data_IF_368601308017
#
_entry.id   IF_368601308017
#
_cell.length_a   1.000
_cell.length_b   1.000
_cell.length_c   1.000
_cell.angle_alpha   90.00
_cell.angle_beta   90.00
_cell.angle_gamma   90.00
#
_symmetry.space_group_name_H-M   'P 1'
#
loop_
_entity.id
_entity.type
_entity.pdbx_description
1 polymer ?
#
# COMPACT_ATOMS: atom_id res chain seq x y z
N UNK A 1 9.10 -33.85 -24.94
CA UNK A 1 8.20 -33.11 -25.27
C UNK A 1 8.29 -31.94 -24.77
N UNK A 2 7.32 -30.92 -26.00
CA UNK A 2 7.48 -29.35 -25.20
C UNK A 2 6.53 -29.54 -23.79
N UNK A 3 7.05 -28.84 -22.85
CA UNK A 3 6.21 -28.50 -21.66
C UNK A 3 5.93 -26.92 -21.96
N UNK A 4 4.38 -26.73 -21.65
CA UNK A 4 3.91 -25.48 -21.25
C UNK A 4 2.83 -25.71 -20.34
N UNK A 5 3.25 -24.05 -19.94
CA UNK A 5 2.81 -23.84 -18.09
C UNK A 5 1.80 -22.57 -18.77
N UNK A 6 0.68 -22.92 -18.15
CA UNK A 6 -0.74 -21.65 -18.83
C UNK A 6 -0.17 -20.77 -16.98
N UNK A 7 -1.24 -20.13 -16.84
CA UNK A 7 -1.60 -19.02 -16.15
C UNK A 7 -2.69 -19.90 -15.20
N UNK A 8 -2.94 -19.28 -13.90
CA UNK A 8 -3.81 -20.67 -12.88
C UNK A 8 -5.20 -19.60 -13.05
N UNK A 9 -6.52 -20.21 -13.09
CA UNK A 9 -8.12 -19.76 -13.67
C UNK A 9 -8.54 -19.38 -12.04
N UNK A 10 -9.22 -18.76 -11.42
CA UNK A 10 -10.17 -19.11 -10.85
C UNK A 10 -11.46 -18.76 -11.13
N UNK A 11 -12.34 -20.03 -10.68
CA UNK A 11 -14.08 -20.13 -10.99
C UNK A 11 -14.78 -19.59 -9.88
N UNK A 12 -15.18 -18.88 -9.47
CA UNK A 12 -16.21 -18.69 -8.55
C UNK A 12 -17.94 -18.83 -8.76
N UNK A 13 -18.33 -19.58 -8.97
CA UNK A 13 -19.88 -19.70 -9.04
C UNK A 13 -20.56 -18.77 -7.94
N UNK A 14 -21.95 -17.75 -8.22
CA UNK A 14 -22.69 -17.02 -6.87
C UNK A 14 -23.94 -17.95 -7.12
N UNK A 15 -24.63 -17.58 -6.08
CA UNK A 15 -26.11 -18.27 -6.06
C UNK A 15 -27.02 -16.96 -5.91
N UNK A 16 -26.56 -15.71 -5.68
CA UNK A 16 -27.25 -14.23 -5.68
C UNK A 16 -26.50 -12.95 -6.53
N UNK A 17 -27.71 -12.28 -6.81
CA UNK A 17 -27.33 -10.61 -7.51
C UNK A 17 -26.60 -9.67 -6.10
N UNK A 18 -26.98 -10.41 -5.35
CA UNK A 18 -26.47 -9.20 -3.82
C UNK A 18 -25.13 -9.11 -4.11
N UNK A 19 -24.88 -7.70 -4.18
CA UNK A 19 -23.60 -6.96 -4.27
C UNK A 19 -22.44 -7.25 -3.34
N UNK A 20 -23.05 -7.07 -1.89
CA UNK A 20 -22.30 -7.22 -0.88
C UNK A 20 -22.06 -8.47 -0.53
N UNK A 21 -23.06 -10.02 -1.06
CA UNK A 21 -22.77 -11.40 -0.92
C UNK A 21 -21.82 -11.56 -1.78
N UNK A 22 -22.13 -11.35 -2.66
CA UNK A 22 -20.83 -11.67 -3.30
C UNK A 22 -19.17 -11.50 -3.33
N UNK A 23 -19.76 -9.87 -2.84
CA UNK A 23 -18.03 -9.70 -2.28
C UNK A 23 -17.27 -10.27 -1.13
N UNK A 24 -18.37 -10.58 -0.75
CA UNK A 24 -17.57 -11.54 0.98
C UNK A 24 -17.46 -12.63 0.43
N UNK A 25 -18.18 -13.32 -0.79
CA UNK A 25 -17.67 -14.25 -0.84
C UNK A 25 -16.25 -14.59 -1.71
N UNK A 26 -16.11 -13.49 -2.67
CA UNK A 26 -14.80 -13.27 -3.36
C UNK A 26 -13.38 -12.62 -1.85
N UNK A 27 -14.13 -11.82 -1.09
CA UNK A 27 -13.37 -11.71 -0.48
C UNK A 27 -12.81 -13.11 1.16
N UNK A 28 -13.70 -14.10 1.31
CA UNK A 28 -13.26 -15.35 1.75
C UNK A 28 -12.44 -16.37 1.09
N UNK A 29 -12.57 -15.97 -0.24
CA UNK A 29 -11.44 -16.62 -1.10
C UNK A 29 -10.10 -15.86 -0.68
N UNK A 30 -9.74 -15.04 -0.47
CA UNK A 30 -8.51 -14.40 -0.66
C UNK A 30 -7.90 -14.50 0.42
N UNK A 31 -8.65 -14.60 2.06
CA UNK A 31 -8.37 -15.26 2.74
C UNK A 31 -7.76 -16.82 3.09
N UNK A 32 -8.23 -17.11 2.16
CA UNK A 32 -7.81 -18.79 2.39
C UNK A 32 -6.52 -18.69 1.28
N UNK A 33 -6.57 -17.93 0.23
CA UNK A 33 -5.84 -18.59 -1.11
C UNK A 33 -4.49 -17.82 -0.84
N UNK A 34 -4.39 -16.79 -0.01
CA UNK A 34 -3.70 -15.38 -0.16
C UNK A 34 -3.82 -14.69 1.48
N UNK A 35 -3.50 -15.36 2.61
CA UNK A 35 -3.65 -14.93 3.95
C UNK A 35 -3.13 -14.10 4.11
N UNK A 36 -1.72 -13.17 3.75
CA UNK A 36 -0.77 -12.12 3.62
C UNK A 36 -1.58 -10.83 3.53
N UNK A 37 -2.83 -11.33 2.46
CA UNK A 37 -3.65 -10.54 2.19
C UNK A 37 -4.24 -9.48 3.40
N UNK A 38 -4.67 -10.28 4.78
CA UNK A 38 -5.24 -9.86 5.79
C UNK A 38 -4.30 -9.15 6.75
N UNK A 39 -2.65 -9.13 6.55
CA UNK A 39 -1.76 -8.39 7.27
C UNK A 39 -1.91 -7.05 7.02
N UNK A 40 -2.26 -6.30 7.90
CA UNK A 40 -2.97 -4.69 8.05
C UNK A 40 -1.78 -4.07 9.12
N UNK A 41 -0.12 -3.94 9.14
CA UNK A 41 0.39 -2.96 9.95
C UNK A 41 0.22 -1.74 10.06
N UNK A 42 0.33 -1.27 11.45
CA UNK A 42 0.23 0.08 10.70
C UNK A 42 1.46 0.70 10.55
N UNK A 43 1.87 1.92 9.46
CA UNK A 43 2.95 2.03 9.44
C UNK A 43 2.93 3.54 8.71
N UNK A 44 4.30 3.94 9.15
CA UNK A 44 4.56 5.51 8.20
C UNK A 44 5.51 5.67 7.17
N UNK A 45 5.22 6.37 6.11
CA UNK A 45 6.29 6.36 4.92
C UNK A 45 7.01 7.49 5.28
N UNK A 46 8.04 7.09 5.56
CA UNK A 46 9.59 8.22 5.94
C UNK A 46 10.08 8.49 4.28
N UNK A 47 10.09 9.99 4.54
CA UNK A 47 10.61 10.50 3.26
C UNK A 47 12.49 10.97 3.64
N UNK A 48 13.18 10.22 4.11
CA UNK A 48 14.71 10.66 4.56
C UNK A 48 15.33 9.65 4.52
N UNK A 49 16.48 9.17 4.06
CA UNK A 49 17.57 8.77 4.89
C UNK A 49 18.62 8.91 5.29
N UNK A 50 18.68 10.51 6.46
CA UNK A 50 19.23 10.96 7.28
C UNK A 50 18.81 10.44 8.43
N UNK A 51 20.29 9.74 8.94
CA UNK A 51 19.88 9.30 9.99
C UNK A 51 19.40 9.62 11.53
N UNK A 52 18.84 11.05 11.42
CA UNK A 52 18.82 12.10 12.66
C UNK A 52 16.92 11.75 12.52
N UNK A 53 16.56 12.09 10.88
CA UNK A 53 15.39 11.86 10.96
C UNK A 53 14.99 10.29 11.40
N UNK A 54 15.41 9.32 10.20
CA UNK A 54 14.85 7.70 10.63
C UNK A 54 14.65 7.66 12.07
N UNK A 55 15.88 7.99 12.65
CA UNK A 55 15.83 7.51 13.97
C UNK A 55 14.64 8.27 15.02
N UNK A 56 14.49 9.47 14.64
CA UNK A 56 13.59 10.26 15.08
C UNK A 56 12.09 9.59 14.50
N UNK A 57 11.70 9.31 13.20
CA UNK A 57 10.30 8.60 12.75
C UNK A 57 10.11 6.73 13.57
N UNK A 58 11.35 6.71 13.83
CA UNK A 58 11.49 5.27 14.54
C UNK A 58 11.01 5.05 15.82
N UNK A 59 11.43 6.33 16.43
CA UNK A 59 11.05 6.41 18.21
C UNK A 59 9.94 6.78 18.59
N UNK A 60 9.67 7.61 17.43
CA UNK A 60 7.87 8.35 17.27
C UNK A 60 6.86 7.02 17.13
N UNK A 61 6.82 6.22 16.01
CA UNK A 61 6.39 5.55 15.89
C UNK A 61 6.38 4.02 17.08
N UNK A 62 7.40 4.17 17.68
CA UNK A 62 6.92 3.23 18.93
C UNK A 62 6.60 3.80 20.04
N UNK A 63 6.70 5.14 20.03
CA UNK A 63 5.96 5.77 21.46
C UNK A 63 4.39 5.78 20.93
N UNK A 64 3.75 6.27 19.57
CA UNK A 64 2.73 6.02 19.25
C UNK A 64 1.66 5.10 19.14
N UNK A 65 2.24 3.45 18.72
CA UNK A 65 2.05 2.73 18.84
C UNK A 65 1.82 2.48 17.20
N UNK A 66 2.89 2.53 16.56
CA UNK A 66 3.02 2.40 15.28
C UNK A 66 3.68 1.34 14.90
N UNK A 67 3.83 0.37 14.05
CA UNK A 67 4.71 -1.09 13.87
C UNK A 67 5.46 -1.12 13.13
N UNK A 68 5.69 -0.47 11.88
CA UNK A 68 6.82 -0.25 10.47
C UNK A 68 7.09 1.13 10.33
N UNK A 69 8.16 1.51 9.65
CA UNK A 69 9.10 2.64 8.86
C UNK A 69 8.93 2.03 7.67
N UNK A 70 8.54 2.35 6.96
CA UNK A 70 8.72 2.43 5.29
C UNK A 70 9.66 3.87 4.44
N UNK A 71 11.22 3.77 4.37
CA UNK A 71 11.48 4.48 3.63
C UNK A 71 11.32 4.68 2.43
N UNK A 72 10.53 5.33 1.96
CA UNK A 72 9.55 6.31 1.22
C UNK A 72 10.25 6.84 -0.43
N UNK A 73 9.45 6.33 -1.26
CA UNK A 73 10.33 7.46 -2.61
C UNK A 73 10.86 8.52 -2.38
N UNK A 74 11.51 8.78 -2.98
CA UNK A 74 12.41 10.28 -2.29
C UNK A 74 13.52 10.30 -0.81
N UNK A 75 13.17 9.36 -0.26
CA UNK A 75 14.02 8.78 0.78
C UNK A 75 15.58 8.85 0.50
N UNK A 76 16.51 8.56 -0.50
CA UNK A 76 17.52 8.31 -1.00
C UNK A 76 17.89 6.95 -0.71
N UNK A 77 16.99 6.29 -0.29
CA UNK A 77 17.07 4.46 0.03
C UNK A 77 17.67 3.93 -1.50
N UNK A 78 18.71 3.51 -1.47
CA UNK A 78 19.04 2.41 -2.83
C UNK A 78 19.36 1.31 -2.41
N UNK A 79 18.67 0.45 -2.64
CA UNK A 79 18.50 -1.23 -2.76
C UNK A 79 19.48 -1.71 -3.76
N UNK A 80 20.08 -0.85 -4.70
CA UNK A 80 20.91 -1.82 -5.79
C UNK A 80 22.59 -1.24 -5.29
N UNK A 81 22.73 -0.62 -4.76
CA UNK A 81 24.39 0.27 -3.89
C UNK A 81 24.45 -1.44 -3.02
N UNK A 82 25.30 -2.22 -3.60
CA UNK A 82 25.53 -3.39 -3.02
C UNK A 82 27.00 -3.03 -1.83
N UNK A 83 27.50 -1.14 -1.89
CA UNK A 83 28.98 -1.19 -1.65
C UNK A 83 28.72 -1.59 0.14
N UNK A 84 29.82 -1.51 1.01
CA UNK A 84 29.60 -1.78 2.23
C UNK A 84 29.30 -0.69 3.17
N UNK A 85 29.59 0.61 2.89
CA UNK A 85 29.10 1.53 3.66
C UNK A 85 27.69 2.04 3.16
N UNK A 86 26.61 1.37 1.93
CA UNK A 86 25.27 1.14 2.18
C UNK A 86 24.93 0.16 3.08
N UNK A 87 25.16 -1.19 2.75
CA UNK A 87 24.63 -1.87 3.31
C UNK A 87 25.14 -2.06 4.77
N UNK A 88 25.98 -1.09 5.77
CA UNK A 88 26.37 -0.51 6.89
C UNK A 88 25.31 0.23 7.26
N UNK A 89 24.97 1.06 6.43
CA UNK A 89 23.98 2.34 6.71
C UNK A 89 22.49 1.66 6.98
N UNK A 90 22.21 0.90 6.30
CA UNK A 90 20.84 0.45 6.30
C UNK A 90 20.66 -0.77 7.46
N UNK A 91 21.83 -1.46 7.41
CA UNK A 91 21.87 -2.28 8.76
C UNK A 91 21.52 -1.55 10.51
N UNK A 92 22.54 -0.66 10.17
CA UNK A 92 22.25 0.15 11.57
C UNK A 92 20.99 0.90 11.92
N UNK A 93 20.37 1.31 10.87
CA UNK A 93 18.76 1.49 10.83
C UNK A 93 17.78 0.90 10.88
N UNK A 94 17.63 -1.00 10.69
CA UNK A 94 17.34 -1.86 10.94
C UNK A 94 17.47 -2.36 12.42
N UNK A 95 18.63 -2.60 12.64
CA UNK A 95 19.09 -2.94 14.25
C UNK A 95 18.82 -1.86 15.12
N UNK A 96 18.46 -0.48 14.90
CA UNK A 96 17.70 0.88 15.60
C UNK A 96 16.28 0.39 15.82
N UNK A 97 15.59 -0.17 14.75
CA UNK A 97 14.11 0.03 14.20
C UNK A 97 13.57 -1.39 15.05
N UNK A 98 14.45 -2.32 15.30
CA UNK A 98 14.39 -3.81 16.03
C UNK A 98 14.38 -3.99 17.38
N UNK A 99 15.80 -2.43 18.20
CA UNK A 99 15.53 -2.64 19.30
C UNK A 99 14.45 -1.63 20.05
N UNK A 100 13.53 -1.17 19.35
CA UNK A 100 12.47 -0.68 19.71
C UNK A 100 11.18 -1.28 19.35
N UNK A 101 10.98 -2.61 18.80
CA UNK A 101 10.02 -3.51 18.09
C UNK A 101 9.60 -3.03 16.93
N UNK A 102 10.31 -1.92 16.27
CA UNK A 102 9.75 -1.65 15.09
C UNK A 102 10.09 -2.04 14.03
N UNK A 103 9.63 -2.67 12.55
CA UNK A 103 10.05 -3.34 11.23
C UNK A 103 10.38 -2.21 10.29
N UNK A 104 11.30 -1.97 9.84
CA UNK A 104 12.09 -1.37 9.04
C UNK A 104 12.05 -1.79 7.50
N UNK A 105 11.49 -1.17 6.42
CA UNK A 105 11.93 -1.69 5.48
C UNK A 105 11.91 -0.08 4.20
N UNK A 106 11.79 -0.72 2.95
CA UNK A 106 11.79 0.75 1.96
C UNK A 106 11.30 0.95 0.48
N UNK A 107 11.32 1.52 -0.42
CA UNK A 107 10.69 1.64 -1.18
C UNK A 107 11.85 1.32 -2.92
N UNK A 108 11.25 0.29 -3.94
CA UNK A 108 12.11 0.57 -4.60
C UNK A 108 11.18 0.49 -5.94
N UNK A 109 11.50 1.54 -7.31
CA UNK A 109 10.97 1.79 -8.40
C UNK A 109 11.19 1.01 -9.03
N UNK A 110 10.49 0.01 -9.61
CA UNK A 110 10.79 -1.14 -10.47
C UNK A 110 11.35 -0.98 -11.91
N UNK A 111 10.17 -0.18 -12.34
CA UNK A 111 10.07 0.25 -13.99
C UNK A 111 9.41 1.90 -14.45
N UNK A 112 9.43 2.16 -14.80
CA UNK A 112 8.97 3.47 -15.08
C UNK A 112 10.10 4.87 -14.95
N UNK A 113 11.21 4.04 -15.24
CA UNK A 113 12.52 5.12 -15.12
C UNK A 113 13.62 4.82 -16.22
N UNK A 114 14.44 5.80 -16.69
CA UNK A 114 16.02 5.59 -17.79
C UNK A 114 16.77 4.80 -16.36
N UNK A 115 17.16 3.78 -16.95
CA UNK A 115 18.53 3.13 -16.60
C UNK A 115 19.88 3.16 -17.33
N UNK A 116 19.51 2.48 -19.03
CA UNK A 116 20.25 2.94 -20.12
C UNK A 116 19.58 1.93 -21.42
N UNK A 117 19.87 2.74 -22.76
CA UNK A 117 19.43 2.70 -23.78
C UNK A 117 19.21 1.27 -24.39
N UNK A 118 20.61 0.39 -23.50
CA UNK A 118 20.35 -0.65 -23.81
C UNK A 118 19.33 -1.98 -23.41
N UNK A 119 19.19 -2.09 -22.47
CA UNK A 119 17.83 -2.54 -20.98
C UNK A 119 16.69 -1.69 -21.12
N UNK A 120 16.86 -0.40 -21.80
CA UNK A 120 14.98 0.03 -21.95
C UNK A 120 14.26 -1.50 -23.10
N UNK A 121 12.94 -1.29 -23.15
CA UNK A 121 11.93 -2.25 -24.10
C UNK A 121 11.48 -1.26 -25.22
N UNK A 122 12.01 -2.07 -26.01
CA UNK A 122 11.55 -1.64 -27.34
C UNK A 122 10.01 -1.85 -27.38
N UNK A 123 9.27 -0.47 -27.80
CA UNK A 123 8.09 -0.57 -27.99
C UNK A 123 7.67 -1.12 -29.62
N UNK A 124 6.95 -2.08 -29.19
CA UNK A 124 6.27 -2.89 -30.52
C UNK A 124 5.46 -1.76 -31.43
N UNK A 125 5.09 -0.57 -31.92
CA UNK A 125 4.51 0.15 -32.83
C UNK A 125 5.47 0.79 -33.35
N UNK A 126 6.21 1.49 -32.70
CA UNK A 126 7.47 2.57 -32.83
C UNK A 126 9.01 1.89 -33.73
N UNK A 127 9.02 0.70 -33.08
CA UNK A 127 10.09 0.01 -32.98
C UNK A 127 11.33 1.23 -32.54
N UNK A 128 11.29 2.02 -31.59
CA UNK A 128 12.11 2.82 -30.75
C UNK A 128 12.03 2.55 -29.28
N UNK A 129 12.72 2.69 -28.21
CA UNK A 129 12.89 2.85 -27.09
C UNK A 129 11.72 3.29 -26.42
N UNK A 130 11.07 2.58 -25.17
CA UNK A 130 10.30 3.18 -24.27
C UNK A 130 9.25 2.14 -24.04
N UNK A 131 8.83 2.69 -22.89
CA UNK A 131 7.97 2.04 -22.72
C UNK A 131 6.31 2.37 -23.15
N UNK A 132 5.28 2.11 -23.05
CA UNK A 132 4.66 2.84 -24.17
C UNK A 132 3.00 3.72 -23.19
N UNK A 133 3.82 3.39 -21.73
CA UNK A 133 2.40 4.26 -20.81
C UNK A 133 3.69 5.33 -19.80
N UNK A 134 5.07 5.28 -19.78
CA UNK A 134 5.63 6.26 -18.60
C UNK A 134 6.84 6.52 -19.67
N UNK A 135 6.66 6.62 -20.96
CA UNK A 135 8.63 6.48 -21.75
C UNK A 135 9.68 5.73 -21.18
N UNK A 136 10.32 5.83 -20.63
CA UNK A 136 11.37 4.87 -20.26
C UNK A 136 11.13 4.07 -19.15
N UNK A 137 11.37 2.80 -19.86
CA UNK A 137 11.21 1.67 -19.03
C UNK A 137 12.27 -0.13 -19.11
N UNK A 138 12.79 -0.43 -18.20
CA UNK A 138 14.13 -1.27 -18.06
C UNK A 138 13.13 -2.40 -18.20
N UNK A 139 13.20 -3.09 -19.01
CA UNK A 139 13.07 -4.40 -19.43
C UNK A 139 13.49 -5.20 -17.98
N UNK A 140 12.67 -6.07 -17.76
CA UNK A 140 12.67 -6.85 -16.44
C UNK A 140 13.39 -8.08 -16.69
N UNK A 141 13.53 -8.68 -17.90
CA UNK A 141 14.07 -9.35 -18.97
C UNK A 141 15.24 -9.05 -19.30
N UNK A 142 15.67 -8.03 -19.69
CA UNK A 142 16.75 -8.28 -19.48
C UNK A 142 18.48 -8.83 -18.61
N UNK A 143 19.47 -8.13 -19.08
CA UNK A 143 20.10 -8.47 -17.95
C UNK A 143 20.36 -8.05 -16.69
N UNK A 144 19.88 -6.65 -16.57
CA UNK A 144 19.98 -5.27 -16.00
C UNK A 144 19.11 -5.73 -14.88
N UNK A 145 17.58 -6.18 -15.11
CA UNK A 145 16.59 -6.99 -14.49
C UNK A 145 16.69 -8.16 -13.70
N UNK A 146 17.52 -8.74 -14.26
CA UNK A 146 17.68 -10.50 -13.51
C UNK A 146 18.66 -9.64 -12.17
N UNK A 147 19.95 -8.84 -12.36
CA UNK A 147 20.77 -8.12 -11.60
C UNK A 147 19.63 -7.12 -10.73
N UNK A 148 18.77 -6.62 -10.60
CA UNK A 148 18.29 -5.91 -9.77
C UNK A 148 17.78 -6.91 -9.06
N UNK A 149 16.67 -8.11 -9.34
CA UNK A 149 16.32 -8.67 -8.40
C UNK A 149 16.67 -9.42 -7.69
N UNK A 150 17.92 -9.99 -8.41
CA UNK A 150 19.17 -10.24 -7.26
C UNK A 150 19.95 -9.35 -6.25
N UNK A 151 20.11 -7.80 -6.64
CA UNK A 151 20.66 -6.97 -5.60
C UNK A 151 19.18 -7.10 -4.69
N UNK A 152 17.88 -6.74 -5.17
CA UNK A 152 16.96 -6.62 -3.94
C UNK A 152 17.30 -7.34 -2.70
N UNK A 153 17.14 -9.09 -3.41
CA UNK A 153 17.16 -10.05 -2.67
C UNK A 153 18.88 -10.12 -1.18
N UNK A 154 20.19 -9.68 -2.20
CA UNK A 154 21.05 -9.83 -1.24
C UNK A 154 20.85 -8.27 -0.55
N UNK A 155 20.12 -7.10 -0.65
CA UNK A 155 20.08 -6.26 0.06
C UNK A 155 19.32 -6.65 1.36
N UNK A 156 18.25 -7.19 1.32
CA UNK A 156 17.00 -7.87 2.31
C UNK A 156 17.75 -8.65 3.49
N UNK A 157 18.41 -9.51 2.46
CA UNK A 157 19.53 -10.67 3.05
C UNK A 157 20.54 -10.35 4.05
N UNK A 158 21.05 -8.89 3.53
CA UNK A 158 22.49 -8.02 4.20
C UNK A 158 22.37 -7.32 5.75
N UNK A 159 21.03 -6.23 5.32
CA UNK A 159 20.03 -5.49 6.12
C UNK A 159 19.06 -6.45 7.23
N UNK A 160 18.97 -6.81 6.78
CA UNK A 160 18.00 -7.87 7.56
C UNK A 160 16.26 -6.87 7.89
N UNK A 161 16.20 -6.07 7.06
CA UNK A 161 14.81 -5.72 6.58
C UNK A 161 13.84 -6.19 6.57
N UNK A 162 12.47 -5.83 6.83
CA UNK A 162 11.42 -6.98 6.73
C UNK A 162 10.36 -6.32 6.06
N UNK A 163 10.49 -4.84 5.69
CA UNK A 163 8.96 -4.52 4.68
C UNK A 163 9.37 -4.14 3.79
N UNK A 164 8.92 -4.55 2.36
CA UNK A 164 9.27 -4.58 1.05
C UNK A 164 8.07 -3.45 0.12
N UNK A 165 8.25 -2.09 -0.15
CA UNK A 165 7.78 -1.39 -1.03
C UNK A 165 8.24 -1.50 -2.68
N UNK A 166 7.16 -2.17 -3.52
CA UNK A 166 7.49 -1.73 -4.57
C UNK A 166 6.50 -1.17 -5.85
N UNK A 167 6.92 -0.01 -6.31
CA UNK A 167 6.64 0.69 -7.05
C UNK A 167 6.61 0.14 -8.87
N UNK A 168 5.93 -0.05 -9.58
CA UNK A 168 5.63 0.20 -10.82
C UNK A 168 5.60 -1.30 -11.17
N UNK A 169 5.62 -2.34 -10.52
CA UNK A 169 5.15 -3.60 -10.78
C UNK A 169 4.13 -4.49 -11.23
N UNK A 170 4.11 -3.58 -12.20
CA UNK A 170 3.06 -3.34 -13.82
C UNK A 170 3.60 -4.68 -14.04
N UNK A 171 2.76 -5.64 -14.73
CA UNK A 171 3.26 -6.76 -15.82
C UNK A 171 4.58 -6.70 -16.67
N UNK A 172 5.08 -5.49 -16.98
CA UNK A 172 5.93 -5.33 -17.26
C UNK A 172 5.74 -5.05 -19.16
N UNK A 173 6.69 -3.68 -19.32
CA UNK A 173 6.07 -3.32 -21.00
C UNK A 173 6.26 -4.38 -21.82
N UNK A 174 5.51 -4.51 -22.55
CA UNK A 174 5.77 -5.03 -24.15
C UNK A 174 7.46 -4.87 -24.55
N UNK A 175 8.22 -6.18 -24.89
CA UNK A 175 9.60 -4.92 -25.42
C UNK A 175 9.55 -6.35 -26.80
N UNK A 176 9.71 -5.63 -28.07
CA UNK A 176 9.94 -6.10 -28.82
C UNK A 176 11.46 -6.36 -29.54
N UNK A 177 11.91 -6.20 -28.31
CA UNK A 177 14.02 -5.79 -28.57
C UNK A 177 14.28 -7.95 -28.77
N UNK A 178 15.32 -8.36 -29.40
CA UNK A 178 15.82 -9.57 -30.18
C UNK A 178 16.53 -9.92 -29.19
N UNK A 179 17.76 -8.63 -28.72
CA UNK A 179 18.79 -8.35 -27.90
C UNK A 179 19.16 -9.08 -26.14
N UNK A 180 17.69 -9.08 -25.94
CA UNK A 180 17.58 -9.21 -24.17
C UNK A 180 17.61 -10.31 -23.97
N UNK A 181 18.91 -10.81 -23.11
CA UNK A 181 19.10 -12.16 -22.61
C UNK A 181 18.05 -12.94 -22.49
N UNK A 182 16.63 -13.11 -21.74
CA UNK A 182 15.98 -13.58 -21.17
C UNK A 182 14.37 -13.15 -21.49
N UNK A 183 14.58 -12.70 -23.05
CA UNK A 183 13.26 -13.21 -23.45
C UNK A 183 13.61 -13.17 -24.98
N UNK A 184 12.68 -13.62 -25.71
CA UNK A 184 12.61 -14.07 -27.27
C UNK A 184 12.14 -12.70 -28.17
N UNK A 185 11.68 -11.51 -27.62
CA UNK A 185 11.27 -10.72 -28.43
C UNK A 185 9.51 -10.33 -27.68
N UNK A 186 8.70 -9.98 -28.72
CA UNK A 186 7.28 -9.71 -27.82
C UNK A 186 6.60 -10.52 -27.62
N UNK A 187 6.59 -11.94 -28.36
CA UNK A 187 5.57 -12.95 -27.71
C UNK A 187 5.93 -13.43 -26.37
N UNK A 188 6.54 -13.33 -25.62
CA UNK A 188 7.33 -13.72 -24.45
C UNK A 188 7.65 -12.58 -23.46
N UNK A 189 7.92 -11.83 -24.22
CA UNK A 189 8.41 -10.32 -23.02
C UNK A 189 7.89 -10.59 -21.59
N UNK A 190 6.44 -10.06 -22.02
CA UNK A 190 5.88 -9.46 -20.94
C UNK A 190 5.68 -10.71 -20.01
N UNK A 191 5.20 -11.36 -20.12
CA UNK A 191 5.30 -13.18 -19.44
C UNK A 191 6.50 -13.49 -18.53
N UNK A 192 7.80 -13.47 -19.62
CA UNK A 192 8.97 -13.49 -19.03
C UNK A 192 9.35 -12.67 -17.36
N UNK A 193 9.03 -10.72 -18.05
CA UNK A 193 9.08 -9.99 -16.96
C UNK A 193 8.41 -10.26 -15.79
N UNK A 194 7.11 -10.83 -16.02
CA UNK A 194 5.92 -11.24 -15.07
C UNK A 194 6.51 -12.47 -13.65
N UNK A 195 7.25 -12.98 -14.89
CA UNK A 195 7.70 -13.99 -13.59
C UNK A 195 8.67 -13.96 -12.98
N UNK A 196 9.83 -12.65 -12.80
CA UNK A 196 10.35 -12.24 -12.38
C UNK A 196 10.04 -11.54 -10.89
N UNK A 197 8.91 -11.09 -11.73
CA UNK A 197 8.20 -9.97 -10.24
C UNK A 197 7.51 -11.11 -9.02
N UNK A 198 6.98 -12.04 -10.19
CA UNK A 198 6.15 -13.06 -9.22
C UNK A 198 7.06 -13.71 -8.67
N UNK A 199 8.08 -14.29 -8.79
CA UNK A 199 9.54 -14.98 -8.26
C UNK A 199 10.07 -14.09 -7.08
N UNK A 200 10.15 -12.47 -6.90
CA UNK A 200 10.43 -12.00 -5.89
C UNK A 200 9.50 -11.67 -5.01
N UNK A 201 7.99 -11.51 -5.28
CA UNK A 201 7.28 -11.49 -3.82
C UNK A 201 6.74 -13.15 -4.04
N UNK A 202 6.75 -13.66 -3.96
CA UNK A 202 6.83 -15.03 -3.57
C UNK A 202 8.11 -15.42 -2.36
N UNK A 203 9.24 -15.56 -2.75
CA UNK A 203 10.58 -15.61 -2.24
C UNK A 203 10.21 -14.28 -0.93
N UNK A 204 9.95 -12.96 -1.24
CA UNK A 204 9.75 -11.63 0.13
C UNK A 204 9.05 -12.85 1.32
N UNK A 205 7.79 -12.98 0.51
CA UNK A 205 6.60 -13.78 1.24
C UNK A 205 7.23 -14.85 2.25
N UNK A 206 7.92 -15.69 1.33
CA UNK A 206 8.34 -17.76 1.94
C UNK A 206 9.44 -16.84 3.13
N UNK A 207 10.16 -15.94 3.10
CA UNK A 207 11.11 -15.22 4.12
C UNK A 207 10.27 -14.11 5.30
N UNK A 208 9.65 -14.04 5.01
CA UNK A 208 8.83 -13.24 6.65
C UNK A 208 8.67 -11.67 6.12
N UNK A 209 9.02 -11.62 4.52
CA UNK A 209 9.06 -9.89 4.52
C UNK A 209 7.92 -9.52 4.17
N UNK A 210 7.38 -8.46 4.77
CA UNK A 210 5.85 -7.79 4.71
C UNK A 210 6.25 -6.95 2.46
N UNK A 211 5.09 -7.36 2.31
CA UNK A 211 5.55 -6.62 0.77
C UNK A 211 3.95 -5.54 0.48
N UNK A 212 4.57 -4.61 0.60
CA UNK A 212 3.37 -3.50 0.32
C UNK A 212 3.57 -2.87 -1.00
N UNK A 213 2.52 -3.71 -1.73
CA UNK A 213 2.54 -3.41 -3.45
C UNK A 213 1.58 -2.53 -3.51
N UNK A 214 1.59 -1.37 -4.29
CA UNK A 214 0.06 -0.92 -4.76
C UNK A 214 -0.60 -1.15 -5.58
N UNK A 215 0.26 -2.28 -6.50
CA UNK A 215 -0.02 -2.55 -8.03
C UNK A 215 -1.33 -3.97 -8.28
N UNK A 216 -2.25 -4.31 -8.98
CA UNK A 216 -3.21 -4.73 -9.26
C UNK A 216 -2.39 -6.00 -9.69
N UNK A 217 -2.92 -7.06 -8.93
CA UNK A 217 -2.63 -8.63 -9.70
C UNK A 217 -1.41 -9.50 -9.06
N UNK A 218 -0.93 -8.91 -7.81
CA UNK A 218 0.16 -9.88 -7.42
C UNK A 218 -0.50 -10.69 -5.63
N UNK A 219 -1.28 -10.56 -5.88
CA UNK A 219 -2.38 -10.80 -4.47
C UNK A 219 -2.05 -12.43 -4.37
N UNK A 220 -2.15 -12.86 -5.51
CA UNK A 220 -2.12 -14.38 -5.12
C UNK A 220 -0.86 -14.80 -5.44
N UNK A 221 0.52 -13.92 -5.35
CA UNK A 221 1.53 -14.03 -5.21
C UNK A 221 2.89 -13.20 -4.43
N UNK A 222 2.51 -13.46 -2.94
CA UNK A 222 2.57 -12.75 -1.95
C UNK A 222 2.05 -11.22 -1.76
N UNK A 223 1.50 -10.22 -2.27
CA UNK A 223 1.60 -9.23 -2.65
C UNK A 223 0.22 -8.62 -1.85
N UNK A 224 0.29 -7.54 -1.02
CA UNK A 224 -0.47 -7.76 0.32
C UNK A 224 -1.65 -6.41 -0.23
N UNK A 225 -1.00 -5.20 -1.29
CA UNK A 225 -2.09 -4.32 -1.55
C UNK A 225 -2.14 -4.51 -3.01
N UNK A 226 -3.69 -3.55 -3.35
CA UNK A 226 -3.79 -3.42 -4.49
C UNK A 226 -4.12 -2.17 -4.94
N UNK A 227 -3.72 -1.16 -4.41
CA UNK A 227 -4.14 0.12 -4.61
C UNK A 227 -5.50 0.92 -5.09
N UNK A 228 -5.74 0.10 -4.36
CA UNK A 228 -7.65 0.75 -3.74
C UNK A 228 -7.27 1.64 -2.90
N UNK A 229 -8.39 2.91 -2.48
CA UNK A 229 -8.06 3.67 -2.23
C UNK A 229 -7.03 4.80 -2.67
N UNK A 230 -5.96 3.99 -3.17
CA UNK A 230 -4.85 4.67 -3.76
C UNK A 230 -5.61 6.33 -4.08
N UNK A 231 -5.14 7.35 -4.40
CA UNK A 231 -5.12 8.42 -4.63
C UNK A 231 -4.18 9.53 -4.75
N UNK A 232 -3.42 9.43 -5.77
CA UNK A 232 -2.07 10.82 -5.75
C UNK A 232 -2.72 12.13 -5.67
N UNK A 233 -4.04 11.84 -6.32
CA UNK A 233 -4.50 13.56 -6.12
C UNK A 233 -5.21 14.07 -4.67
N UNK A 234 -5.09 13.18 -3.58
CA UNK A 234 -5.08 13.80 -2.59
C UNK A 234 -3.90 14.55 -1.92
N UNK A 235 -2.93 14.72 -2.86
CA UNK A 235 -1.38 15.54 -2.84
C UNK A 235 -1.75 17.01 -3.33
N UNK A 236 -3.19 16.69 -3.95
CA UNK A 236 -3.41 18.28 -4.83
C UNK A 236 -4.83 18.68 -4.41
N UNK A 237 -5.49 17.88 -3.66
CA UNK A 237 -6.90 18.57 -2.92
C UNK A 237 -6.96 19.12 -1.91
N UNK A 238 -7.17 20.19 -1.07
CA UNK A 238 -7.44 20.74 0.00
C UNK A 238 -8.03 19.72 0.59
N UNK A 239 -7.61 19.90 2.63
CA UNK A 239 -8.33 18.85 2.87
C UNK A 239 -8.90 18.55 3.26
N UNK A 240 -10.35 19.62 3.27
CA UNK A 240 -11.93 19.11 3.60
C UNK A 240 -12.55 18.27 2.59
N UNK A 241 -11.76 18.30 1.44
CA UNK A 241 -11.80 17.54 -0.02
C UNK A 241 -11.60 16.05 -0.23
N UNK A 242 -10.43 16.08 1.14
CA UNK A 242 -9.46 14.55 0.71
C UNK A 242 -10.27 13.66 1.88
N UNK A 243 -11.16 14.13 2.95
CA UNK A 243 -12.42 13.13 3.63
C UNK A 243 -12.98 12.67 2.96
N UNK A 244 -13.97 13.40 2.03
CA UNK A 244 -15.51 12.92 1.84
C UNK A 244 -14.82 12.21 0.33
N UNK A 245 -13.49 12.44 -0.63
CA UNK A 245 -13.29 11.48 -1.91
C UNK A 245 -12.26 10.63 -1.18
N UNK A 246 -11.50 10.37 -0.18
CA UNK A 246 -11.52 9.25 0.34
C UNK A 246 -12.46 8.13 1.25
N UNK A 247 -13.54 8.52 1.44
CA UNK A 247 -14.63 7.68 1.95
C UNK A 247 -14.84 7.26 0.60
N UNK A 248 -15.20 7.76 -0.59
CA UNK A 248 -15.84 7.58 -1.64
C UNK A 248 -14.95 6.32 -2.13
N UNK A 249 -13.61 6.72 -2.59
CA UNK A 249 -13.10 5.60 -2.82
C UNK A 249 -12.87 4.56 -2.02
N UNK A 250 -12.60 4.49 -0.24
CA UNK A 250 -13.49 3.20 -0.01
C UNK A 250 -14.35 2.27 0.01
N UNK A 251 -15.21 2.94 -0.25
CA UNK A 251 -16.60 2.73 -0.60
C UNK A 251 -16.72 2.38 -2.07
N UNK A 252 -16.45 2.22 -3.17
CA UNK A 252 -16.45 1.85 -4.35
C UNK A 252 -15.47 1.35 -4.44
N UNK A 253 -14.23 1.03 -3.35
CA UNK A 253 -13.57 -0.09 -3.94
C UNK A 253 -13.19 -1.78 -2.55
N UNK A 254 -14.26 -1.11 -1.57
CA UNK A 254 -14.18 -2.16 -0.80
C UNK A 254 -15.10 -3.44 -0.83
N UNK A 255 -16.04 -3.22 -2.24
CA UNK A 255 -16.85 -4.10 -2.62
C UNK A 255 -16.35 -5.38 -2.78
N UNK A 256 -15.46 -5.68 -3.37
CA UNK A 256 -14.59 -7.36 -3.53
C UNK A 256 -13.06 -7.29 -3.51
N UNK A 257 -12.68 -6.15 -2.18
CA UNK A 257 -11.36 -6.37 -1.87
C UNK A 257 -11.66 -6.47 -0.26
N UNK A 258 -10.62 -7.12 0.48
CA UNK A 258 -10.65 -7.08 1.70
C UNK A 258 -10.16 -5.44 2.45
N UNK A 259 -10.34 -4.87 3.87
CA UNK A 259 -9.68 -3.42 3.71
C UNK A 259 -8.26 -3.50 3.88
N UNK A 260 -7.76 -4.32 4.63
CA UNK A 260 -6.39 -4.19 4.62
C UNK A 260 -5.53 -4.44 3.64
N UNK A 261 -6.49 -4.91 2.39
CA UNK A 261 -5.98 -5.00 0.77
C UNK A 261 -5.81 -3.58 0.23
N UNK A 262 -6.59 -2.41 0.79
CA UNK A 262 -6.60 -1.28 0.04
C UNK A 262 -5.23 -0.11 0.87
N UNK A 263 -5.61 0.66 -0.01
CA UNK A 263 -4.58 1.83 0.23
C UNK A 263 -4.44 2.86 0.03
N UNK A 264 -4.12 4.30 0.83
CA UNK A 264 -4.65 5.55 0.65
C UNK A 264 -3.69 6.79 0.82
N UNK A 265 -3.13 7.63 0.29
CA UNK A 265 -2.62 8.71 1.10
C UNK A 265 -3.14 9.81 1.95
N UNK A 266 -1.94 9.84 3.18
CA UNK A 266 -2.16 10.42 4.28
C UNK A 266 -0.54 11.80 4.12
N UNK A 267 -1.32 13.00 3.49
CA UNK A 267 0.05 14.09 3.34
C UNK A 267 0.51 14.62 4.29
N UNK A 268 1.49 14.18 5.72
CA UNK A 268 2.02 15.07 6.68
C UNK A 268 2.79 15.65 6.57
N UNK A 269 3.41 15.91 5.20
CA UNK A 269 4.45 16.92 4.66
C UNK A 269 4.41 17.08 3.40
N UNK A 270 4.26 18.53 3.22
CA UNK A 270 3.82 18.90 1.43
C UNK A 270 4.40 18.22 0.61
N UNK A 271 3.51 17.66 -0.69
CA UNK A 271 4.15 16.54 -1.93
C UNK A 271 3.53 17.00 -2.69
N UNK A 272 4.17 16.91 -4.19
CA UNK A 272 3.38 16.80 -5.47
C UNK A 272 1.98 17.93 -5.56
N UNK A 273 2.72 19.73 -5.58
CA UNK A 273 2.07 20.47 -6.20
C UNK A 273 0.57 20.84 -5.28
N UNK A 274 0.23 20.17 -4.27
CA UNK A 274 -1.24 20.91 -3.80
C UNK A 274 -0.51 21.87 -2.98
N UNK A 275 0.66 22.19 -2.73
CA UNK A 275 1.11 22.71 -1.30
C UNK A 275 0.43 23.14 0.17
N UNK A 276 0.32 24.10 0.70
CA UNK A 276 0.01 23.76 1.88
C UNK A 276 -1.62 23.74 2.02
N UNK A 277 -2.59 24.09 1.32
CA UNK A 277 -3.94 23.35 1.73
C UNK A 277 -4.10 22.19 1.25
N UNK A 278 -3.12 21.29 1.08
CA UNK A 278 -2.86 19.96 0.97
C UNK A 278 -2.47 19.08 2.09
N UNK A 279 -1.59 19.37 2.77
CA UNK A 279 -0.67 18.89 3.42
C UNK A 279 -1.20 18.88 4.97
N UNK A 280 -1.12 18.18 5.93
CA UNK A 280 -1.13 18.18 7.14
C UNK A 280 -0.23 18.98 8.44
N UNK A 281 0.66 19.38 7.66
CA UNK A 281 1.88 20.37 8.07
C UNK A 281 1.34 21.77 8.22
N UNK A 282 1.91 22.09 8.84
CA UNK A 282 1.90 22.10 10.33
C UNK A 282 1.04 21.33 10.87
N UNK A 283 1.50 19.57 12.02
CA UNK A 283 0.31 18.75 12.85
C UNK A 283 -0.11 19.32 13.56
N UNK A 284 0.32 20.23 14.29
CA UNK A 284 -0.49 20.54 15.20
C UNK A 284 -1.28 21.84 15.24
N UNK A 285 -1.27 22.44 14.10
CA UNK A 285 -2.15 23.67 13.42
C UNK A 285 -3.46 22.78 12.64
N UNK A 286 -3.29 21.77 12.45
CA UNK A 286 -4.02 20.70 11.61
C UNK A 286 -4.70 19.11 12.61
N UNK A 287 -4.89 19.49 13.59
CA UNK A 287 -4.89 18.19 14.65
C UNK A 287 -6.22 17.77 13.98
N UNK A 288 -7.40 18.15 14.26
CA UNK A 288 -8.66 17.85 13.59
C UNK A 288 -8.51 16.79 12.19
N UNK A 289 -8.28 17.66 11.23
CA UNK A 289 -7.95 16.98 9.78
C UNK A 289 -7.49 15.46 10.59
N UNK A 290 -6.38 15.84 10.86
CA UNK A 290 -5.15 14.55 11.12
C UNK A 290 -5.94 13.64 11.76
N UNK A 291 -6.27 13.62 12.77
CA UNK A 291 -7.91 12.49 13.78
C UNK A 291 -8.64 12.00 12.89
N UNK A 292 -9.11 13.06 11.99
CA UNK A 292 -10.15 12.55 10.58
C UNK A 292 -9.78 11.58 9.80
N UNK A 293 -8.60 11.71 9.50
CA UNK A 293 -7.99 11.07 8.22
C UNK A 293 -7.60 10.03 9.00
N UNK A 294 -6.94 9.81 10.20
CA UNK A 294 -6.93 8.47 10.86
C UNK A 294 -7.96 8.12 10.94
N UNK A 295 -9.06 8.37 11.69
CA UNK A 295 -10.49 7.34 12.08
C UNK A 295 -10.86 7.03 10.81
N UNK A 296 -11.35 7.60 9.67
CA UNK A 296 -11.79 7.42 8.53
C UNK A 296 -11.07 6.08 8.02
N UNK A 297 -9.60 5.91 7.82
CA UNK A 297 -8.73 4.73 7.53
C UNK A 297 -8.77 3.94 7.98
N UNK A 298 -8.52 3.92 9.36
CA UNK A 298 -8.31 2.63 10.44
C UNK A 298 -9.77 2.37 10.82
N UNK A 299 -10.70 2.98 10.81
CA UNK A 299 -12.43 2.81 10.84
C UNK A 299 -13.09 1.56 9.91
N UNK A 300 -12.12 2.19 8.85
CA UNK A 300 -12.27 1.21 7.29
C UNK A 300 -11.43 0.23 7.24
N UNK A 301 -10.48 -0.07 8.59
CA UNK A 301 -9.93 -1.19 8.07
C UNK A 301 -8.85 -0.97 6.89
N UNK A 302 -8.66 0.31 6.35
CA UNK A 302 -7.48 0.68 5.14
C UNK A 302 -6.69 1.07 5.88
N UNK A 303 -5.47 0.72 5.30
CA UNK A 303 -4.12 1.14 5.50
C UNK A 303 -4.00 2.74 4.87
N UNK A 304 -2.91 3.56 4.98
CA UNK A 304 -2.60 4.89 4.29
C UNK A 304 -1.11 5.05 4.85
N UNK A 305 -0.73 5.59 3.25
CA UNK A 305 0.50 6.21 4.03
C UNK A 305 0.76 7.11 4.42
N UNK A 306 0.86 7.32 5.67
CA UNK A 306 0.83 8.63 6.20
C UNK A 306 2.17 9.03 6.06
N UNK A 307 2.73 10.03 5.44
CA UNK A 307 3.92 10.16 4.24
C UNK A 307 4.31 11.73 4.94
N UNK A 308 5.70 11.26 5.80
CA UNK A 308 6.31 12.41 6.06
C UNK A 308 7.85 12.19 6.86
N UNK A 309 8.23 13.35 7.26
CA UNK A 309 9.33 12.94 8.14
C UNK A 309 9.33 12.38 9.51
N UNK A 310 8.15 12.86 10.22
CA UNK A 310 7.36 12.65 11.91
C UNK A 310 5.90 12.40 11.55
N UNK A 311 5.40 12.09 12.94
CA UNK A 311 4.47 11.81 13.53
C UNK A 311 3.64 12.66 14.03
N UNK A 312 4.58 13.64 14.76
CA UNK A 312 3.63 14.21 15.45
C UNK A 312 4.86 15.49 15.60
N UNK A 313 4.58 16.94 16.08
CA UNK A 313 5.42 17.96 15.75
C UNK A 313 5.08 18.51 17.67
N UNK A 314 4.47 18.22 18.73
CA UNK A 314 3.98 18.55 19.83
C UNK A 314 3.49 17.55 20.26
N UNK A 315 3.58 17.65 21.76
CA UNK A 315 2.42 16.57 22.63
C UNK A 315 1.38 17.01 22.27
N UNK A 316 0.22 18.03 22.06
CA UNK A 316 -0.79 17.65 21.55
C UNK A 316 -0.97 17.11 20.77
N UNK A 317 -0.18 17.05 19.59
CA UNK A 317 -0.44 16.31 18.30
C UNK A 317 0.22 14.68 18.63
N UNK A 318 0.99 14.82 19.46
CA UNK A 318 1.54 13.09 19.91
C UNK A 318 0.04 12.65 20.87
N UNK A 319 -0.54 13.47 21.58
CA UNK A 319 -1.18 12.69 22.36
C UNK A 319 -2.90 12.37 21.41
N UNK A 320 -3.45 13.05 20.36
CA UNK A 320 -4.05 12.82 19.37
C UNK A 320 -4.01 11.87 18.53
N UNK A 321 -2.25 11.51 17.52
CA UNK A 321 -1.65 10.16 17.63
C UNK A 321 -2.17 9.06 18.14
N UNK A 322 -1.61 9.03 19.30
CA UNK A 322 -1.82 8.02 20.76
C UNK A 322 -3.85 7.78 20.53
N UNK A 323 -4.54 7.96 21.22
CA UNK A 323 -6.07 8.41 21.10
C UNK A 323 -6.17 7.06 20.09
N UNK A 324 -6.65 8.40 18.42
CA UNK A 324 -6.56 7.27 17.49
C UNK A 324 -6.19 5.89 17.50
N UNK A 325 -4.73 5.57 17.31
CA UNK A 325 -4.40 4.37 17.48
C UNK A 325 -4.58 3.11 18.63
N UNK A 326 -4.66 3.87 19.66
CA UNK A 326 -5.39 2.80 20.73
C UNK A 326 -6.59 2.74 21.06
N UNK A 327 -7.42 3.23 20.22
CA UNK A 327 -8.95 3.06 19.70
C UNK A 327 -9.36 2.11 18.68
N UNK A 328 -8.14 2.29 17.72
CA UNK A 328 -7.75 1.32 16.61
C UNK A 328 -7.55 -0.23 16.98
N UNK A 329 -6.48 -0.33 17.65
CA UNK A 329 -6.24 -1.56 18.32
C UNK A 329 -6.65 -2.29 19.31
N UNK A 330 -7.43 -1.15 20.09
CA UNK A 330 -8.86 -1.72 20.80
C UNK A 330 -10.09 -2.76 19.74
N UNK A 331 -10.15 -2.44 18.94
CA UNK A 331 -11.22 -2.70 17.46
C UNK A 331 -11.01 -3.19 16.68
N UNK A 332 -9.50 -3.30 16.42
CA UNK A 332 -8.42 -4.17 15.52
C UNK A 332 -8.76 -4.90 15.18
N UNK A 333 -9.69 -6.05 15.52
CA UNK A 333 -10.17 -7.42 15.08
C UNK A 333 -11.42 -7.04 14.07
N UNK A 334 -12.46 -6.37 14.85
CA UNK A 334 -13.42 -6.35 13.57
C UNK A 334 -13.06 -5.12 13.28
N UNK A 335 -12.50 -4.15 13.21
CA UNK A 335 -12.24 -3.43 12.22
C UNK A 335 -11.77 -3.64 10.82
N UNK A 336 -10.96 -4.78 11.25
CA UNK A 336 -10.36 -5.73 9.92
C UNK A 336 -11.16 -6.67 9.63
N UNK A 337 -12.25 -7.31 9.83
CA UNK A 337 -13.50 -8.04 9.46
C UNK A 337 -14.42 -7.41 8.22
N UNK A 338 -15.27 -8.25 7.86
CA UNK A 338 -15.87 -7.97 6.88
C UNK A 338 -16.62 -6.68 6.91
N UNK A 339 -16.67 -5.84 5.42
CA UNK A 339 -17.15 -5.06 5.56
C UNK A 339 -18.30 -4.81 4.62
N UNK A 340 -19.69 -3.81 5.20
CA UNK A 340 -20.80 -3.71 4.79
C UNK A 340 -21.19 -2.43 4.18
N UNK A 341 -21.61 -2.30 3.32
CA UNK A 341 -21.83 -0.47 2.79
C UNK A 341 -23.01 -0.23 3.25
N UNK A 342 -23.27 0.70 3.80
CA UNK A 342 -24.56 1.70 4.18
C UNK A 342 -24.62 2.50 3.08
N UNK A 343 -24.10 3.54 3.41
CA UNK A 343 -24.38 4.97 2.40
C UNK A 343 -23.25 5.55 1.81
N UNK A 344 -23.37 5.53 0.42
CA UNK A 344 -21.99 6.36 -0.37
C UNK A 344 -21.77 7.98 0.25
N UNK A 345 -20.29 8.16 0.16
CA UNK A 345 -20.19 10.12 0.83
C UNK A 345 -20.66 10.45 -0.51
N UNK A 346 -21.43 11.76 -0.08
CA UNK A 346 -21.88 12.83 -1.10
C UNK A 346 -21.24 14.10 -0.46
N UNK A 347 -20.66 14.36 1.13
CA UNK A 347 -20.33 15.38 1.59
C UNK A 347 -21.59 16.33 1.43
N UNK A 348 -23.00 15.84 1.42
CA UNK A 348 -24.01 16.67 2.16
C UNK A 348 -25.12 16.01 3.00
N UNK A 349 -25.10 14.73 3.34
CA UNK A 349 -25.33 14.07 4.77
C UNK A 349 -24.82 12.91 5.18
N UNK A 350 -25.21 12.22 5.91
CA UNK A 350 -23.94 10.89 6.67
C UNK A 350 -23.83 10.36 5.77
N UNK A 351 -22.16 9.54 5.83
CA UNK A 351 -22.49 8.38 5.07
C UNK A 351 -21.64 7.57 5.96
N UNK A 352 -21.07 5.96 5.48
CA UNK A 352 -20.84 5.31 6.13
C UNK A 352 -20.87 3.83 5.73
N UNK A 353 -20.52 2.92 6.91
CA UNK A 353 -20.18 1.60 6.87
C UNK A 353 -20.46 0.86 7.78
N UNK A 354 -20.38 -0.49 8.13
CA UNK A 354 -20.97 -1.52 8.91
C UNK A 354 -19.78 -2.87 8.95
N UNK A 355 -18.66 -3.34 9.69
CA UNK A 355 -17.89 -3.94 9.99
C UNK A 355 -18.83 -4.91 10.67
N UNK A 356 -18.91 -6.54 9.88
CA UNK A 356 -19.18 -7.58 10.85
C UNK A 356 -18.42 -8.63 11.03
N UNK A 357 -18.67 -9.19 12.09
CA UNK A 357 -17.36 -10.38 12.35
C UNK A 357 -18.83 -11.47 12.84
N UNK A 358 -19.23 -12.73 12.62
CA UNK A 358 -20.20 -13.08 13.03
C UNK A 358 -19.75 -14.35 14.00
N UNK A 359 -18.32 -14.68 14.48
CA UNK A 359 -17.74 -15.39 15.12
C UNK A 359 -16.72 -14.96 16.00
N UNK A 360 -16.91 -13.54 16.11
CA UNK A 360 -15.51 -12.42 17.06
C UNK A 360 -16.69 -11.87 17.81
N UNK A 361 -15.81 -11.03 19.19
CA UNK A 361 -16.13 -10.91 20.27
C UNK A 361 -17.97 -9.97 20.17
N UNK A 362 -17.18 -8.78 19.37
CA UNK A 362 -17.75 -7.81 18.52
C UNK A 362 -18.61 -8.42 17.43
N UNK A 363 -19.91 -8.20 17.41
CA UNK A 363 -20.79 -9.09 15.99
C UNK A 363 -20.53 -7.96 14.68
N UNK A 364 -20.72 -6.24 14.93
CA UNK A 364 -20.89 -5.59 14.58
C UNK A 364 -20.54 -4.02 14.94
N UNK A 365 -19.99 -3.24 13.74
CA UNK A 365 -19.11 -2.17 14.25
C UNK A 365 -19.33 -1.60 13.10
N UNK A 366 -20.80 -0.37 13.18
CA UNK A 366 -20.67 0.98 12.63
C UNK A 366 -20.60 2.02 12.84
N UNK A 367 -19.92 2.64 11.48
CA UNK A 367 -18.88 3.66 11.69
C UNK A 367 -20.09 4.77 10.72
N UNK A 368 -20.50 5.70 11.47
CA UNK A 368 -20.94 6.45 10.51
C UNK A 368 -20.50 8.13 10.77
N UNK A 369 -20.63 8.98 9.58
CA UNK A 369 -19.85 10.29 9.40
C UNK A 369 -20.73 11.25 9.48
N UNK A 370 -20.63 12.40 9.61
CA UNK A 370 -21.56 13.86 8.99
C UNK A 370 -20.20 15.04 8.52
N UNK A 371 -20.52 14.73 7.26
CA UNK A 371 -19.57 15.35 6.96
C UNK A 371 -19.46 17.35 6.73
N UNK A 372 -21.06 17.49 7.44
CA UNK A 372 -21.82 18.74 7.98
C UNK A 372 -21.11 19.80 8.71
N UNK A 373 -21.30 20.84 9.04
CA UNK A 373 -21.35 21.65 10.25
C UNK A 373 -22.24 21.53 10.75
N UNK A 374 -23.00 21.17 11.16
CA UNK A 374 -24.40 21.18 11.60
C UNK A 374 -25.01 19.51 12.24
N UNK A 375 -25.38 19.52 13.36
CA UNK A 375 -25.86 18.32 14.04
C UNK A 375 -27.19 17.79 13.26
N UNK A 376 -27.39 16.32 12.67
CA UNK A 376 -28.13 15.64 12.23
C UNK A 376 -28.71 14.79 12.49
N UNK A 377 -29.98 14.80 12.72
CA UNK A 377 -30.20 13.34 13.22
C UNK A 377 -30.98 12.79 12.14
N UNK A 378 -30.87 11.16 11.71
CA UNK A 378 -31.33 10.74 10.67
C UNK A 378 -31.58 8.64 11.09
N UNK A 379 -32.49 8.46 11.02
CA UNK A 379 -32.82 7.06 11.20
C UNK A 379 -31.91 6.05 9.93
N UNK A 380 -31.14 4.98 10.69
CA UNK A 380 -29.94 4.24 10.27
C UNK A 380 -30.84 3.03 10.29
N UNK A 381 -30.31 2.24 8.62
CA UNK A 381 -31.36 0.91 9.03
C UNK A 381 -30.09 -0.08 8.84
N UNK A 382 -29.60 -1.07 9.60
CA UNK A 382 -28.53 -1.64 9.95
C UNK A 382 -28.79 -3.19 9.34
N UNK A 383 -27.76 -3.65 8.37
CA UNK A 383 -28.03 -5.00 7.87
C UNK A 383 -27.62 -5.87 8.95
N UNK A 384 -28.06 -6.25 9.75
CA UNK A 384 -27.84 -7.39 11.14
C UNK A 384 -27.91 -8.84 10.25
N UNK A 385 -28.14 -8.89 9.18
CA UNK A 385 -28.65 -10.16 8.70
C UNK A 385 -27.43 -10.41 8.41
N UNK A 386 -26.21 -10.40 8.55
CA UNK A 386 -24.66 -9.89 8.32
C UNK A 386 -24.21 -10.52 9.62
N UNK A 387 -24.45 -10.04 10.36
CA UNK A 387 -23.89 -10.54 12.08
C UNK A 387 -23.92 -12.01 12.52
#
# INVERSE_FOLDING_TARGET
>A
GAKFSSFRTWLMPFDSDDRDRKGLFLKRMYRKIAPWTTENPIFLHCVSSDPKVVKTAIDQCAETGYEMVILSFGSGLNMEDESEANIAKFKEFTEYANSKGIELGGYSLLSSRWISDEVDVINPETGKRGGMIFGSSPCLSSEWGYDYFRKIRSFYEKTGMTVFENDGSYPGNVCASTSHAHHKGLKDSQWKQRQQIVNLYQWMCENGIYTNIPDFGYMLNGGTKVGIGYREVNWSLPRERQLVLGRQVMYDGLWERLPGMCWTFVPLTQYHGGGAAATLEPLKDHIPDYKAHMIQNYGAGVQACYRGPRLYDTPETKAAVVEVIDWYKKYRTILNSELIHLRRADGRDWDGFMHVDPDGKEKGFALLFNPTDKAITRTVKLPLYYT
#
